data_IF_135149806117
#
_entry.id   IF_135149806117
#
_cell.length_a   1.000
_cell.length_b   1.000
_cell.length_c   1.000
_cell.angle_alpha   90.00
_cell.angle_beta   90.00
_cell.angle_gamma   90.00
#
_symmetry.space_group_name_H-M   'P 1'
#
loop_
_entity.id
_entity.type
_entity.pdbx_description
1 polymer ?
#
# COMPACT_ATOMS: atom_id res chain seq x y z
N UNK A 1 4.40 45.03 -3.87
CA UNK A 1 4.27 44.80 -2.19
C UNK A 1 5.26 45.43 -1.42
N UNK A 2 4.70 45.92 -0.40
CA UNK A 2 5.54 46.77 0.38
C UNK A 2 6.28 46.56 1.48
N UNK A 3 6.17 45.21 1.93
CA UNK A 3 7.00 44.57 2.81
C UNK A 3 7.70 43.65 2.14
N UNK A 4 8.40 42.82 3.07
CA UNK A 4 9.70 42.04 2.55
C UNK A 4 8.47 40.56 2.58
N UNK A 5 9.13 39.62 1.69
CA UNK A 5 8.78 38.05 1.69
C UNK A 5 8.58 37.65 2.88
N UNK A 6 9.61 37.68 3.64
CA UNK A 6 9.32 36.88 4.70
C UNK A 6 8.36 37.18 5.67
N UNK A 7 8.09 38.85 6.16
CA UNK A 7 7.38 39.37 6.62
C UNK A 7 5.55 38.67 5.95
N UNK A 8 5.48 39.08 4.21
CA UNK A 8 4.08 38.64 3.80
C UNK A 8 4.22 37.64 4.31
N UNK A 9 4.87 36.65 4.54
CA UNK A 9 4.70 34.78 5.01
C UNK A 9 4.19 34.55 6.12
N UNK A 10 4.99 35.48 7.22
CA UNK A 10 4.57 35.67 8.60
C UNK A 10 3.10 36.14 8.41
N UNK A 11 2.58 36.94 7.43
CA UNK A 11 1.04 37.83 7.42
C UNK A 11 0.28 36.23 6.34
N UNK A 12 0.41 35.90 6.13
CA UNK A 12 -0.20 34.69 5.33
C UNK A 12 -0.23 33.11 7.06
N UNK A 13 0.64 33.28 7.37
CA UNK A 13 0.60 31.82 8.13
C UNK A 13 -0.73 32.49 9.53
N UNK A 14 -0.51 33.76 9.77
CA UNK A 14 -1.43 34.54 10.97
C UNK A 14 -2.51 34.67 9.99
N UNK A 15 -2.90 34.93 9.00
CA UNK A 15 -4.23 34.74 8.39
C UNK A 15 -4.69 33.66 8.05
N UNK A 16 -4.13 32.78 8.31
CA UNK A 16 -4.81 31.37 8.24
C UNK A 16 -4.91 30.56 9.92
N UNK A 17 -4.62 30.80 10.99
CA UNK A 17 -4.59 30.53 11.74
C UNK A 17 -5.83 31.50 12.58
N UNK A 18 -6.18 32.82 12.09
CA UNK A 18 -6.94 33.82 12.85
C UNK A 18 -8.23 33.27 11.86
N UNK A 19 -7.82 33.21 10.41
CA UNK A 19 -9.66 32.52 9.88
C UNK A 19 -10.00 31.42 9.51
N UNK A 20 -8.97 30.40 10.74
CA UNK A 20 -9.42 29.09 10.74
C UNK A 20 -10.55 29.24 11.71
N UNK A 21 -10.29 29.90 12.85
CA UNK A 21 -11.08 30.22 13.74
C UNK A 21 -12.34 30.96 13.83
N UNK A 22 -12.24 32.17 13.23
CA UNK A 22 -13.05 33.22 13.03
C UNK A 22 -14.11 32.97 11.72
N UNK A 23 -13.33 31.87 10.67
CA UNK A 23 -14.27 31.72 9.29
C UNK A 23 -14.66 32.79 8.88
N UNK A 24 -14.72 33.92 8.90
CA UNK A 24 -15.02 35.45 8.52
C UNK A 24 -14.47 36.30 9.41
N UNK A 25 -14.55 37.70 8.33
CA UNK A 25 -14.21 39.04 9.36
C UNK A 25 -13.97 40.51 8.01
N UNK A 26 -13.74 41.39 8.76
CA UNK A 26 -13.95 42.26 8.07
C UNK A 26 -12.19 42.68 8.08
N UNK A 27 -11.52 43.33 7.45
CA UNK A 27 -10.30 43.75 7.27
C UNK A 27 -10.04 44.42 8.72
N UNK A 28 -10.54 45.30 8.96
CA UNK A 28 -10.45 46.17 10.66
C UNK A 28 -10.08 44.62 11.81
N UNK A 29 -10.88 43.75 11.49
CA UNK A 29 -11.27 42.88 12.54
C UNK A 29 -9.65 41.87 12.69
N UNK A 30 -9.01 41.74 11.05
CA UNK A 30 -8.14 40.99 10.97
C UNK A 30 -6.88 41.92 10.75
N UNK A 31 -7.08 43.48 11.03
CA UNK A 31 -5.77 44.01 11.93
C UNK A 31 -5.67 43.84 13.21
N UNK A 32 -6.60 44.09 13.53
CA UNK A 32 -6.81 44.12 15.61
C UNK A 32 -6.35 42.64 15.89
N UNK A 33 -6.69 41.66 15.12
CA UNK A 33 -6.42 40.06 15.39
C UNK A 33 -4.93 40.21 15.30
N UNK A 34 -4.24 40.82 14.40
CA UNK A 34 -3.17 40.62 14.14
C UNK A 34 -2.51 41.43 15.77
N UNK A 35 -2.76 42.76 15.82
CA UNK A 35 -1.77 43.66 16.67
C UNK A 35 -2.26 42.56 18.29
N UNK A 36 -3.45 41.75 17.98
CA UNK A 36 -3.25 41.10 19.31
C UNK A 36 -1.96 39.66 19.57
N UNK A 37 -2.15 38.71 18.28
CA UNK A 37 -1.49 37.54 17.81
C UNK A 37 0.17 37.99 17.69
N UNK A 38 0.32 38.74 16.80
CA UNK A 38 2.21 38.67 16.69
C UNK A 38 2.03 40.95 16.57
N UNK A 39 2.45 41.28 17.67
CA UNK A 39 3.07 42.12 17.93
C UNK A 39 4.49 43.06 16.81
N UNK A 40 5.18 41.75 16.93
CA UNK A 40 6.26 42.73 16.18
C UNK A 40 5.51 42.44 14.33
N UNK A 41 4.99 42.14 13.69
CA UNK A 41 4.72 42.04 12.67
C UNK A 41 4.04 43.26 12.60
N UNK A 42 2.85 43.28 13.14
CA UNK A 42 2.20 44.57 13.22
C UNK A 42 2.70 45.69 13.21
N UNK A 43 3.82 45.78 14.02
CA UNK A 43 4.76 47.08 13.82
C UNK A 43 5.49 47.01 13.06
N UNK A 44 6.25 46.53 12.10
CA UNK A 44 6.62 46.14 10.84
C UNK A 44 5.92 46.43 9.72
N UNK A 45 4.77 46.08 10.07
CA UNK A 45 4.21 46.23 8.67
C UNK A 45 3.57 47.93 9.13
N UNK A 46 3.30 48.60 10.15
CA UNK A 46 2.62 49.84 10.52
C UNK A 46 4.14 50.80 10.01
N UNK A 47 5.14 50.45 10.62
CA UNK A 47 6.59 51.55 9.87
C UNK A 47 6.52 51.27 8.92
N UNK A 48 6.29 50.15 7.43
CA UNK A 48 6.27 50.38 6.31
C UNK A 48 5.56 51.47 5.92
N UNK A 49 4.07 51.07 6.37
CA UNK A 49 3.02 51.59 5.01
C UNK A 49 2.32 53.21 6.43
N UNK A 50 2.78 53.23 7.26
CA UNK A 50 2.05 54.30 8.17
C UNK A 50 0.64 54.09 9.28
N UNK A 51 0.55 54.13 9.97
CA UNK A 51 -0.65 53.77 10.73
C UNK A 51 -2.07 54.29 10.26
N UNK A 52 -2.09 55.25 9.22
CA UNK A 52 -3.34 55.88 8.75
C UNK A 52 -3.90 55.07 7.59
N UNK A 53 -2.85 54.26 6.97
CA UNK A 53 -2.93 53.02 5.99
C UNK A 53 -3.09 51.85 6.35
N UNK A 54 -2.83 51.52 7.03
CA UNK A 54 -2.83 50.43 7.76
C UNK A 54 -3.87 49.33 7.56
N UNK A 55 -5.49 49.83 7.22
CA UNK A 55 -6.60 48.87 6.96
C UNK A 55 -6.61 49.06 5.14
N UNK A 56 -6.20 49.73 4.70
CA UNK A 56 -6.43 49.30 3.41
C UNK A 56 -5.36 48.68 3.05
N UNK A 57 -4.01 49.04 3.39
CA UNK A 57 -2.64 47.78 3.23
C UNK A 57 -3.24 46.48 3.52
N UNK A 58 -3.84 46.16 4.82
CA UNK A 58 -4.35 44.78 5.27
C UNK A 58 -5.00 44.63 4.10
N UNK A 59 -6.52 45.01 3.65
CA UNK A 59 -7.04 44.60 2.43
C UNK A 59 -6.00 44.13 1.29
N UNK A 60 -5.80 45.00 0.83
CA UNK A 60 -4.43 45.04 -0.01
C UNK A 60 -3.79 43.82 -0.35
N UNK A 61 -3.56 43.28 1.09
CA UNK A 61 -2.42 41.71 1.88
C UNK A 61 -3.31 40.63 1.21
N UNK A 62 -4.80 40.75 2.03
CA UNK A 62 -5.44 39.55 1.70
C UNK A 62 -6.06 39.26 0.46
N UNK A 63 -6.37 40.57 -0.17
CA UNK A 63 -6.39 40.53 -1.80
C UNK A 63 -5.29 39.44 -2.81
N UNK A 64 -4.03 39.35 -2.04
CA UNK A 64 -2.88 38.64 -2.53
C UNK A 64 -3.47 37.39 -1.71
N UNK A 65 -3.47 37.07 -0.62
CA UNK A 65 -3.86 35.80 0.19
C UNK A 65 -5.07 35.32 -0.95
N UNK A 66 -5.91 35.98 -1.18
CA UNK A 66 -7.33 35.12 -1.56
C UNK A 66 -6.75 34.44 -3.39
N UNK A 67 -5.68 34.89 -3.89
CA UNK A 67 -5.12 34.42 -4.93
C UNK A 67 -4.81 32.67 -4.84
N UNK A 68 -4.26 32.30 -3.37
CA UNK A 68 -4.40 30.91 -2.72
C UNK A 68 -6.01 30.45 -3.23
N UNK A 69 -6.79 30.78 -2.92
CA UNK A 69 -8.34 30.16 -3.45
C UNK A 69 -8.83 29.57 -2.67
N UNK A 70 -8.47 30.21 -0.96
CA UNK A 70 -9.33 29.72 0.35
C UNK A 70 -10.09 30.43 1.17
N UNK A 71 -9.70 31.69 0.55
CA UNK A 71 -10.17 33.18 0.95
C UNK A 71 -11.00 34.00 -0.16
N UNK A 72 -12.23 34.10 0.22
CA UNK A 72 -12.78 35.31 -0.72
C UNK A 72 -13.77 36.55 -0.03
N UNK A 73 -13.95 37.45 -0.64
CA UNK A 73 -14.02 38.65 -0.77
C UNK A 73 -15.77 39.17 -0.99
N UNK A 74 -16.87 39.06 -0.23
CA UNK A 74 -18.18 39.16 -0.42
C UNK A 74 -18.71 39.87 0.54
N UNK A 75 -19.30 41.19 0.02
CA UNK A 75 -20.52 42.13 1.18
C UNK A 75 -19.38 42.64 1.85
N UNK A 76 -18.10 43.36 1.75
CA UNK A 76 -17.04 44.15 2.54
C UNK A 76 -16.87 42.78 3.50
N UNK A 77 -16.91 41.31 3.63
CA UNK A 77 -16.44 40.27 4.72
C UNK A 77 -15.33 39.99 3.82
N UNK A 78 -14.21 39.45 4.26
CA UNK A 78 -13.55 38.38 3.66
C UNK A 78 -14.18 37.04 4.32
N UNK A 79 -14.51 35.82 3.69
CA UNK A 79 -14.86 34.36 4.17
C UNK A 79 -14.14 33.60 3.68
N UNK A 80 -13.47 32.78 4.44
CA UNK A 80 -13.02 31.82 4.75
C UNK A 80 -14.12 30.32 3.79
N UNK A 81 -14.12 30.30 2.65
CA UNK A 81 -14.78 29.07 1.71
C UNK A 81 -14.11 28.59 0.62
N UNK A 82 -13.03 27.98 1.10
CA UNK A 82 -12.11 27.30 0.17
C UNK A 82 -12.76 26.69 -1.06
N UNK A 83 -11.83 26.77 -1.79
CA UNK A 83 -12.27 26.03 -3.35
C UNK A 83 -11.84 24.49 -3.60
N UNK A 84 -12.89 23.59 -4.41
CA UNK A 84 -12.07 22.61 -4.74
C UNK A 84 -10.80 22.56 -4.76
N UNK A 85 -10.13 21.13 -3.93
CA UNK A 85 -9.43 21.07 -4.07
C UNK A 85 -7.88 21.27 -2.80
N UNK A 86 -8.85 22.47 -2.35
CA UNK A 86 -8.06 22.64 -0.70
C UNK A 86 -9.06 22.30 0.27
N UNK A 87 -8.63 22.06 1.88
CA UNK A 87 -9.48 21.97 2.78
C UNK A 87 -10.00 22.51 3.93
N UNK A 88 -11.11 22.22 3.86
CA UNK A 88 -12.10 22.99 4.43
C UNK A 88 -11.76 23.90 5.59
N UNK A 89 -11.20 22.97 6.76
CA UNK A 89 -10.58 23.56 7.93
C UNK A 89 -9.13 24.10 7.87
N UNK A 90 -8.32 23.05 7.46
CA UNK A 90 -6.39 23.67 7.22
C UNK A 90 -6.29 24.89 6.30
N UNK A 91 -7.36 24.89 4.86
CA UNK A 91 -6.56 25.79 3.71
C UNK A 91 -5.70 25.47 3.32
N UNK A 92 -5.11 24.20 3.22
CA UNK A 92 -3.70 23.51 2.56
C UNK A 92 -4.72 22.77 1.36
N UNK A 93 -3.86 22.55 0.18
CA UNK A 93 -4.03 21.85 -1.05
C UNK A 93 -4.43 20.53 -0.50
N UNK A 94 -5.06 20.10 -1.26
CA UNK A 94 -5.70 18.54 -0.92
C UNK A 94 -4.88 17.90 -2.39
N UNK A 95 -4.39 16.57 -2.06
CA UNK A 95 -3.87 15.46 -2.44
C UNK A 95 -5.10 14.55 -2.75
N UNK A 96 -5.27 13.12 -3.37
CA UNK A 96 -5.96 12.67 -4.17
C UNK A 96 -6.65 11.43 -2.69
N UNK A 97 -6.28 11.25 -1.74
CA UNK A 97 -6.61 11.17 -0.41
C UNK A 97 -7.23 12.42 0.34
N UNK A 98 -8.55 12.52 0.45
CA UNK A 98 -9.19 13.23 1.27
C UNK A 98 -10.96 12.78 1.68
N UNK A 99 -10.74 13.17 2.87
CA UNK A 99 -12.61 12.99 2.98
C UNK A 99 -13.52 14.19 2.43
N UNK A 100 -14.60 13.95 2.89
CA UNK A 100 -15.47 15.05 2.17
C UNK A 100 -17.03 15.15 3.11
N UNK A 101 -17.68 16.27 3.53
CA UNK A 101 -18.99 16.00 4.40
C UNK A 101 -20.21 16.12 3.18
N UNK A 102 -21.37 15.76 3.92
CA UNK A 102 -22.37 15.72 3.56
C UNK A 102 -23.10 17.04 2.36
N UNK A 103 -22.17 17.97 2.84
CA UNK A 103 -22.19 19.33 2.21
C UNK A 103 -20.89 19.45 1.32
N UNK A 104 -20.65 18.72 0.81
CA UNK A 104 -19.18 18.62 -0.17
C UNK A 104 -18.01 19.27 -0.11
N UNK A 105 -17.79 19.19 1.21
CA UNK A 105 -16.18 20.21 2.11
C UNK A 105 -15.66 19.05 2.00
N UNK A 106 -14.37 19.71 1.49
CA UNK A 106 -13.17 18.99 1.63
C UNK A 106 -11.91 18.34 2.34
N UNK A 107 -11.84 17.67 3.16
CA UNK A 107 -10.82 17.97 4.40
C UNK A 107 -9.66 16.46 4.02
N UNK A 108 -8.44 17.55 4.28
CA UNK A 108 -6.71 16.78 4.13
C UNK A 108 -6.83 15.43 4.54
N UNK A 109 -7.29 15.14 5.92
CA UNK A 109 -7.45 13.94 6.72
C UNK A 109 -8.54 14.07 8.19
N UNK A 110 -9.11 12.75 8.68
CA UNK A 110 -9.93 12.52 10.65
C UNK A 110 -9.80 14.12 10.94
N UNK A 111 -8.38 14.47 10.85
CA UNK A 111 -8.29 15.42 12.55
C UNK A 111 -9.38 16.70 11.84
N UNK A 112 -8.80 16.72 11.07
CA UNK A 112 -9.01 18.20 9.95
C UNK A 112 -11.25 18.16 9.75
N UNK A 113 -11.36 17.07 9.45
CA UNK A 113 -12.93 16.45 9.84
C UNK A 113 -13.60 16.46 11.08
N UNK A 114 -13.45 16.13 11.97
CA UNK A 114 -13.48 16.22 13.26
C UNK A 114 -13.04 17.38 13.72
N UNK A 115 -12.44 18.19 13.75
CA UNK A 115 -12.24 19.54 14.06
C UNK A 115 -13.00 20.81 13.68
N UNK A 116 -13.56 20.21 12.77
CA UNK A 116 -14.65 21.27 12.08
C UNK A 116 -16.18 20.48 12.73
N UNK A 117 -16.59 19.86 13.80
CA UNK A 117 -17.50 19.76 14.26
C UNK A 117 -18.46 19.61 13.30
N UNK A 118 -18.28 19.03 12.20
CA UNK A 118 -19.20 18.90 11.08
C UNK A 118 -20.32 18.06 11.62
N UNK A 119 -21.61 18.76 11.52
CA UNK A 119 -22.70 18.21 12.03
C UNK A 119 -23.30 16.84 11.64
N UNK A 120 -23.31 16.19 12.53
CA UNK A 120 -23.99 15.11 12.67
C UNK A 120 -25.30 15.04 11.70
N UNK A 121 -25.52 15.73 10.90
CA UNK A 121 -26.46 15.22 9.94
C UNK A 121 -26.49 14.11 9.64
N UNK A 122 -27.35 13.00 10.17
CA UNK A 122 -26.73 11.80 9.29
C UNK A 122 -27.29 11.58 8.43
N UNK A 123 -26.78 11.15 7.33
CA UNK A 123 -26.81 11.01 6.12
C UNK A 123 -26.78 9.45 5.95
N UNK A 124 -27.66 8.41 5.38
CA UNK A 124 -27.86 6.88 5.35
C UNK A 124 -26.41 6.99 4.71
N UNK A 125 -25.74 7.06 4.53
CA UNK A 125 -24.64 6.46 3.88
C UNK A 125 -22.95 7.60 4.23
N UNK A 126 -23.39 8.12 5.59
CA UNK A 126 -22.06 8.39 6.44
C UNK A 126 -21.12 7.79 7.32
N UNK A 127 -21.74 6.53 7.61
CA UNK A 127 -21.10 5.80 8.65
C UNK A 127 -20.34 4.92 7.46
N UNK A 128 -20.81 4.25 6.24
CA UNK A 128 -20.40 3.34 5.26
C UNK A 128 -19.03 4.13 4.52
N UNK A 129 -19.20 5.47 4.38
CA UNK A 129 -18.43 5.92 3.59
C UNK A 129 -16.85 6.12 4.55
N UNK A 130 -17.29 6.51 5.89
CA UNK A 130 -16.18 6.22 6.97
C UNK A 130 -15.01 5.08 6.95
N UNK A 131 -16.10 4.33 7.13
CA UNK A 131 -15.10 2.97 6.92
C UNK A 131 -14.80 2.45 6.01
N UNK A 132 -15.24 3.23 4.89
CA UNK A 132 -14.54 2.37 3.62
C UNK A 132 -13.41 3.68 3.07
N UNK A 133 -13.84 4.99 3.50
CA UNK A 133 -12.20 5.95 3.76
C UNK A 133 -11.35 5.39 4.83
N UNK A 134 -11.54 4.83 5.43
CA UNK A 134 -10.30 4.68 6.72
C UNK A 134 -9.38 3.11 5.85
N UNK A 135 -10.52 2.17 5.07
CA UNK A 135 -9.86 0.97 4.77
C UNK A 135 -9.09 1.57 3.75
N UNK A 136 -9.53 2.43 3.00
CA UNK A 136 -8.88 3.23 1.81
C UNK A 136 -7.79 4.17 2.16
N UNK A 137 -7.56 4.48 2.79
CA UNK A 137 -6.60 5.02 3.43
C UNK A 137 -5.28 4.21 4.17
N UNK A 138 -5.48 3.41 4.75
CA UNK A 138 -5.22 2.36 5.48
C UNK A 138 -3.97 1.26 4.22
N UNK A 139 -5.28 0.50 3.28
CA UNK A 139 -4.73 -0.24 1.87
C UNK A 139 -3.87 0.40 1.12
N UNK A 140 -3.83 1.92 0.83
CA UNK A 140 -3.56 2.64 -0.56
C UNK A 140 -1.88 2.88 0.25
N UNK A 141 -2.01 3.16 1.49
CA UNK A 141 -0.26 3.43 1.81
C UNK A 141 0.54 2.46 1.72
N UNK A 142 0.11 0.90 1.81
CA UNK A 142 1.00 -0.08 1.48
C UNK A 142 1.26 -0.01 -0.01
N UNK A 143 0.00 0.01 -0.87
CA UNK A 143 0.61 -0.23 -2.09
C UNK A 143 1.00 0.73 -3.27
N UNK A 144 1.21 2.24 -2.90
CA UNK A 144 1.37 3.31 -3.81
C UNK A 144 3.26 3.10 -3.35
N UNK A 145 3.76 2.35 -2.69
CA UNK A 145 5.35 1.94 -3.24
C UNK A 145 5.34 1.37 -4.25
N UNK A 146 4.89 0.40 -4.55
CA UNK A 146 4.98 -0.69 -5.97
C UNK A 146 4.33 0.15 -7.22
N UNK A 147 3.35 0.88 -7.23
CA UNK A 147 3.09 1.54 -8.33
C UNK A 147 4.15 2.44 -8.80
N UNK A 148 4.86 3.03 -7.70
CA UNK A 148 5.71 4.87 -8.17
C UNK A 148 7.20 4.37 -8.53
N UNK A 149 7.80 2.79 -8.43
CA UNK A 149 8.76 2.59 -8.49
C UNK A 149 9.19 1.26 -8.68
N UNK A 150 10.48 1.18 -9.38
CA UNK A 150 11.12 -0.15 -10.01
C UNK A 150 10.95 -0.93 -8.78
N UNK A 151 10.38 -2.39 -8.75
CA UNK A 151 10.38 -3.34 -8.18
C UNK A 151 11.25 -4.86 -8.31
N UNK A 152 11.62 -4.98 -7.46
CA UNK A 152 12.28 -6.22 -7.67
C UNK A 152 11.08 -7.40 -8.02
N UNK A 153 11.70 -8.56 -8.72
CA UNK A 153 10.64 -9.60 -8.72
C UNK A 153 11.18 -10.91 -8.42
N UNK A 154 11.06 -11.22 -6.97
CA UNK A 154 11.10 -12.10 -6.13
C UNK A 154 9.81 -12.28 -5.23
N UNK A 155 10.17 -13.18 -4.67
CA UNK A 155 9.17 -14.21 -3.82
C UNK A 155 8.13 -13.07 -3.43
N UNK A 156 9.24 -12.27 -2.48
CA UNK A 156 8.67 -11.35 -1.24
C UNK A 156 7.97 -10.57 -1.61
N UNK A 157 8.27 -10.05 -2.91
CA UNK A 157 7.39 -8.96 -3.30
C UNK A 157 6.27 -9.35 -3.78
N UNK A 158 5.96 -11.01 -4.45
CA UNK A 158 5.02 -11.58 -5.25
C UNK A 158 4.10 -12.29 -3.85
N UNK A 159 4.68 -12.25 -2.94
CA UNK A 159 3.84 -12.71 -1.77
C UNK A 159 3.28 -11.11 -1.30
N UNK A 160 3.78 -10.10 -1.19
CA UNK A 160 2.89 -9.00 -0.69
C UNK A 160 2.37 -8.27 -1.39
N UNK A 161 2.30 -8.39 -2.83
CA UNK A 161 1.07 -7.74 -3.93
C UNK A 161 0.03 -8.82 -3.56
N UNK A 162 0.06 -10.20 -3.74
CA UNK A 162 -0.62 -11.23 -3.18
C UNK A 162 -1.60 -11.09 -2.26
N UNK A 163 -1.08 -10.27 -1.60
CA UNK A 163 -1.76 -10.25 0.02
C UNK A 163 -2.51 -8.70 -0.04
N UNK A 164 -1.78 -7.76 -0.41
CA UNK A 164 -2.18 -6.41 -0.89
C UNK A 164 -4.09 -6.48 -2.12
N UNK A 165 -3.58 -7.61 -2.72
CA UNK A 165 -4.88 -7.94 -3.64
C UNK A 165 -5.93 -8.28 -2.81
N UNK A 166 -5.68 -9.30 -2.24
CA UNK A 166 -7.05 -10.04 -1.62
C UNK A 166 -7.47 -8.88 -0.77
N UNK A 167 -6.22 -8.11 0.16
CA UNK A 167 -7.04 -6.93 0.86
C UNK A 167 -8.15 -5.94 0.59
N UNK A 168 -7.58 -5.59 -1.18
CA UNK A 168 -7.96 -4.71 -1.83
C UNK A 168 -9.37 -5.11 -2.45
N UNK A 169 -9.65 -6.59 -2.80
CA UNK A 169 -10.69 -7.27 -2.89
C UNK A 169 -11.51 -7.54 -2.00
N UNK A 170 -11.34 -7.67 -1.01
CA UNK A 170 -12.36 -7.72 0.22
C UNK A 170 -12.74 -6.64 0.51
N UNK A 171 -12.45 -5.04 -0.09
CA UNK A 171 -12.99 -4.01 0.12
C UNK A 171 -13.79 -3.93 -0.74
N UNK A 172 -13.55 -4.49 -2.03
CA UNK A 172 -13.93 -4.09 -3.20
C UNK A 172 -14.83 -4.93 -3.62
N UNK A 173 -15.19 -5.78 -3.03
CA UNK A 173 -16.20 -7.31 -3.01
C UNK A 173 -17.13 -6.97 -1.47
N UNK A 174 -17.21 -5.84 -0.80
CA UNK A 174 -17.99 -5.74 0.04
C UNK A 174 -19.24 -5.44 -0.55
N UNK A 175 -20.42 -6.33 0.29
CA UNK A 175 -21.70 -6.26 -0.17
C UNK A 175 -22.49 -4.84 0.37
N UNK A 176 -21.62 -4.25 1.39
CA UNK A 176 -22.46 -3.01 1.70
C UNK A 176 -22.06 -1.86 0.94
N UNK A 177 -20.60 -1.74 -0.36
CA UNK A 177 -20.54 -1.08 -1.37
C UNK A 177 -21.44 -1.33 -2.97
N UNK A 178 -21.91 -2.65 -2.93
CA UNK A 178 -22.46 -3.00 -4.47
C UNK A 178 -23.21 -2.44 -4.69
N UNK A 179 -24.51 -1.69 -4.09
CA UNK A 179 -25.09 -0.28 -4.48
C UNK A 179 -24.60 0.56 -5.30
N UNK A 180 -23.47 1.14 -4.60
CA UNK A 180 -22.94 2.44 -4.79
C UNK A 180 -22.28 2.44 -6.24
N UNK A 181 -21.69 1.48 -6.40
CA UNK A 181 -20.75 0.66 -7.38
C UNK A 181 -22.42 0.26 -8.82
N UNK A 182 -22.94 -0.42 -8.47
CA UNK A 182 -24.21 -0.48 -9.20
C UNK A 182 -25.03 0.92 -10.30
N UNK A 183 -25.28 1.80 -8.77
CA UNK A 183 -25.83 3.12 -9.50
C UNK A 183 -24.73 4.11 -9.81
N UNK A 184 -23.56 4.24 -9.34
CA UNK A 184 -22.31 5.22 -10.14
C UNK A 184 -22.48 6.52 -9.28
N UNK A 185 -22.67 6.68 -8.03
CA UNK A 185 -22.34 7.35 -6.58
C UNK A 185 -23.64 8.97 -7.23
N UNK A 186 -24.93 8.44 -7.93
CA UNK A 186 -25.70 9.82 -8.19
C UNK A 186 -26.10 9.96 -6.68
N UNK A 187 -26.49 9.70 -5.90
CA UNK A 187 -27.18 9.84 -4.65
C UNK A 187 -26.41 10.62 -3.80
N UNK A 188 -25.57 11.48 -4.40
CA UNK A 188 -25.44 13.05 -3.38
C UNK A 188 -23.63 12.60 -3.21
N UNK A 189 -23.01 13.82 -2.33
CA UNK A 189 -21.59 14.00 -2.27
C UNK A 189 -20.98 12.96 -1.82
N UNK A 190 -21.48 12.03 -1.26
CA UNK A 190 -21.11 10.91 -0.30
C UNK A 190 -20.83 10.12 -1.44
N UNK A 191 -21.81 9.31 -1.53
CA UNK A 191 -22.25 8.30 -2.45
C UNK A 191 -21.17 8.52 -3.70
N UNK A 192 -21.56 9.70 -4.49
CA UNK A 192 -19.93 10.11 -5.60
C UNK A 192 -18.40 9.60 -5.20
N UNK A 193 -18.53 10.08 -4.21
CA UNK A 193 -16.87 9.68 -3.16
C UNK A 193 -16.60 8.76 -3.01
N UNK A 194 -17.49 8.15 -2.69
CA UNK A 194 -17.56 6.50 -2.44
C UNK A 194 -17.23 5.51 -3.72
N UNK A 195 -17.76 6.44 -4.94
CA UNK A 195 -17.94 5.90 -6.29
C UNK A 195 -16.46 6.25 -6.69
N UNK A 196 -16.03 7.10 -6.14
CA UNK A 196 -14.50 7.62 -6.76
C UNK A 196 -13.99 6.77 -5.96
N UNK A 197 -13.23 6.54 -4.70
CA UNK A 197 -12.36 5.92 -4.02
C UNK A 197 -12.85 4.46 -4.39
N UNK A 198 -14.12 3.41 -5.09
CA UNK A 198 -14.16 2.08 -5.16
C UNK A 198 -13.35 2.14 -6.88
N UNK A 199 -13.66 3.11 -7.33
CA UNK A 199 -13.13 3.10 -8.98
C UNK A 199 -11.53 3.08 -8.97
N UNK A 200 -10.93 4.57 -7.81
CA UNK A 200 -9.59 4.13 -7.76
C UNK A 200 -8.54 3.01 -7.23
N UNK A 201 -9.87 2.36 -6.18
CA UNK A 201 -9.49 1.04 -5.92
C UNK A 201 -9.22 -0.54 -7.18
N UNK A 202 -10.24 0.35 -7.83
CA UNK A 202 -10.47 -0.79 -8.75
C UNK A 202 -9.45 -0.87 -10.02
N UNK A 203 -8.84 0.55 -9.87
CA UNK A 203 -7.68 0.69 -11.30
C UNK A 203 -6.94 0.41 -10.84
N UNK A 204 -6.14 0.40 -9.66
CA UNK A 204 -4.91 0.63 -8.82
C UNK A 204 -4.60 -1.17 -8.17
N UNK A 205 -5.84 -1.83 -8.36
CA UNK A 205 -5.79 -3.25 -8.02
C UNK A 205 -5.81 -4.04 -9.59
N UNK A 206 -5.71 -3.65 -10.64
CA UNK A 206 -5.88 -3.94 -11.99
C UNK A 206 -4.13 -3.38 -11.99
N UNK A 207 -3.79 -2.30 -11.60
CA UNK A 207 -2.25 -2.04 -12.08
C UNK A 207 -1.59 -2.77 -11.08
N UNK A 208 -1.64 -3.49 -9.69
CA UNK A 208 -0.72 -4.17 -9.01
C UNK A 208 -1.00 -5.49 -9.43
N UNK A 209 -2.03 -6.13 -9.97
CA UNK A 209 -2.57 -7.62 -10.64
C UNK A 209 -1.61 -7.59 -12.07
N UNK A 210 -1.14 -6.56 -12.77
CA UNK A 210 -0.16 -6.56 -13.86
C UNK A 210 0.94 -6.51 -13.47
N UNK A 211 1.43 -6.10 -12.26
CA UNK A 211 2.65 -6.52 -11.61
C UNK A 211 3.05 -7.67 -11.22
N UNK A 212 2.11 -8.23 -10.28
CA UNK A 212 1.79 -9.46 -9.72
C UNK A 212 2.32 -11.02 -10.93
N UNK A 213 1.62 -10.32 -12.11
CA UNK A 213 2.08 -11.41 -13.13
C UNK A 213 3.24 -11.41 -13.87
N UNK A 214 3.63 -9.79 -13.75
CA UNK A 214 5.13 -9.58 -14.09
C UNK A 214 6.42 -10.67 -13.06
N UNK A 215 6.02 -10.54 -11.87
CA UNK A 215 6.52 -11.14 -10.49
C UNK A 215 6.67 -13.11 -11.38
N UNK A 216 5.48 -13.14 -11.16
CA UNK A 216 5.01 -14.95 -11.69
C UNK A 216 5.84 -15.28 -12.80
N UNK A 217 5.97 -14.51 -14.09
CA UNK A 217 6.66 -14.70 -14.88
C UNK A 217 8.49 -15.12 -14.92
N UNK A 218 8.46 -14.32 -13.92
CA UNK A 218 10.49 -14.66 -13.63
C UNK A 218 10.37 -15.40 -12.66
N UNK A 219 9.64 -15.90 -11.97
CA UNK A 219 9.54 -16.98 -10.70
C UNK A 219 9.41 -18.05 -11.49
N UNK A 220 9.70 -18.98 -10.94
CA UNK A 220 9.61 -20.69 -11.37
C UNK A 220 8.42 -20.85 -11.10
N UNK A 221 7.91 -21.98 -12.12
CA UNK A 221 6.36 -22.73 -11.80
C UNK A 221 6.45 -22.89 -10.41
N UNK A 222 7.32 -23.81 -9.83
CA UNK A 222 7.60 -24.34 -8.23
C UNK A 222 8.75 -24.24 -7.86
N UNK A 223 8.71 -24.33 -6.24
CA UNK A 223 9.70 -23.98 -5.98
C UNK A 223 9.92 -25.41 -4.64
N UNK A 224 9.38 -26.17 -5.42
CA UNK A 224 9.62 -27.53 -5.24
C UNK A 224 11.06 -28.06 -5.94
N UNK A 225 11.66 -29.10 -5.29
CA UNK A 225 12.59 -29.96 -5.61
C UNK A 225 12.48 -31.51 -5.31
N UNK A 226 12.94 -32.51 -6.14
CA UNK A 226 13.05 -33.65 -6.47
C UNK A 226 14.17 -34.28 -6.06
N UNK A 227 14.25 -35.29 -5.20
CA UNK A 227 16.16 -36.10 -4.90
C UNK A 227 15.91 -37.09 -4.51
N UNK A 228 17.34 -37.80 -5.06
CA UNK A 228 17.42 -39.04 -4.79
C UNK A 228 18.37 -38.93 -3.68
N UNK A 229 18.84 -39.95 -2.83
CA UNK A 229 19.50 -39.72 -1.61
C UNK A 229 20.02 -41.29 -2.01
N UNK A 230 21.38 -41.72 -1.82
CA UNK A 230 22.13 -43.10 -1.75
C UNK A 230 22.50 -42.69 0.10
N UNK A 231 22.44 -44.04 0.21
CA UNK A 231 23.10 -44.28 1.35
C UNK A 231 24.94 -44.32 1.26
N UNK A 232 25.58 -43.52 2.32
CA UNK A 232 26.93 -43.64 2.08
C UNK A 232 27.84 -44.14 1.70
N UNK A 233 27.53 -45.70 2.80
CA UNK A 233 28.28 -46.61 2.94
C UNK A 233 28.09 -47.13 1.28
N UNK A 234 27.20 -47.51 0.11
CA UNK A 234 27.32 -47.73 -0.41
C UNK A 234 28.31 -47.45 -1.76
N UNK A 235 28.21 -45.76 -1.59
CA UNK A 235 28.92 -44.08 -2.09
C UNK A 235 30.63 -44.61 -1.65
N UNK A 236 30.75 -45.61 -0.42
CA UNK A 236 32.03 -45.68 -0.29
C UNK A 236 32.68 -46.75 -0.78
N UNK A 237 31.84 -48.08 -0.89
CA UNK A 237 32.22 -49.31 -1.90
C UNK A 237 33.70 -49.17 -2.78
N UNK A 238 34.59 -49.95 -2.82
CA UNK A 238 35.26 -49.70 -3.83
C UNK A 238 35.50 -50.43 -5.24
N UNK A 239 34.22 -51.33 -5.41
CA UNK A 239 33.44 -51.64 -6.45
C UNK A 239 31.72 -51.66 -6.22
N UNK A 240 31.26 -50.23 -6.91
CA UNK A 240 29.76 -49.63 -7.12
C UNK A 240 29.58 -50.43 -8.11
N UNK A 241 27.95 -51.28 -7.70
CA UNK A 241 27.64 -51.65 -8.86
C UNK A 241 27.53 -50.35 -9.71
N UNK A 242 27.38 -51.33 -10.91
CA UNK A 242 27.51 -50.88 -12.81
C UNK A 242 26.09 -49.78 -12.82
N UNK A 243 25.33 -49.91 -12.68
CA UNK A 243 23.99 -48.97 -12.74
C UNK A 243 24.57 -47.61 -11.72
N UNK A 244 24.49 -48.24 -10.49
CA UNK A 244 25.33 -46.82 -9.95
C UNK A 244 26.23 -46.47 -10.32
N UNK A 245 27.22 -46.43 -11.14
CA UNK A 245 28.50 -46.08 -12.01
C UNK A 245 28.16 -45.08 -13.36
N UNK A 246 26.96 -45.43 -13.74
CA UNK A 246 26.47 -45.22 -14.99
C UNK A 246 25.35 -43.63 -15.08
N UNK A 247 24.76 -44.01 -13.66
CA UNK A 247 23.88 -43.32 -13.37
C UNK A 247 24.78 -41.73 -12.55
N UNK A 248 25.70 -42.38 -11.98
CA UNK A 248 26.70 -41.02 -11.33
C UNK A 248 27.50 -40.13 -12.52
N UNK A 249 28.00 -41.06 -13.35
CA UNK A 249 28.57 -40.57 -14.50
C UNK A 249 27.24 -39.74 -15.67
N UNK A 250 26.40 -40.19 -16.11
CA UNK A 250 25.38 -39.41 -16.40
C UNK A 250 24.48 -38.67 -15.72
N UNK A 251 24.44 -38.92 -14.43
CA UNK A 251 23.50 -37.55 -13.77
C UNK A 251 24.27 -36.37 -13.16
N UNK A 252 25.75 -36.09 -13.30
CA UNK A 252 26.38 -35.21 -12.96
C UNK A 252 26.60 -34.07 -12.63
N UNK A 253 25.40 -33.90 -13.55
CA UNK A 253 24.96 -31.84 -13.23
C UNK A 253 23.94 -31.70 -12.68
N UNK A 254 22.95 -33.05 -11.80
CA UNK A 254 21.92 -32.62 -10.65
C UNK A 254 22.76 -32.94 -9.52
N UNK A 255 24.04 -33.48 -9.39
CA UNK A 255 24.57 -33.74 -8.48
C UNK A 255 24.43 -32.57 -7.60
N UNK A 256 23.72 -32.45 -5.95
CA UNK A 256 24.13 -31.99 -5.18
C UNK A 256 25.75 -31.21 -4.49
N UNK A 257 25.95 -30.21 -4.40
CA UNK A 257 27.49 -29.49 -4.29
C UNK A 257 28.06 -29.89 -2.34
N UNK A 258 27.02 -29.89 -1.63
CA UNK A 258 27.33 -30.43 -0.53
C UNK A 258 26.76 -31.13 0.08
N UNK A 259 26.04 -32.00 -0.27
CA UNK A 259 25.91 -33.42 -0.15
C UNK A 259 26.05 -34.17 -1.43
N UNK A 260 27.51 -35.09 -1.71
CA UNK A 260 27.70 -35.65 -2.61
C UNK A 260 26.90 -37.10 -3.30
N UNK A 261 26.35 -37.18 -1.50
CA UNK A 261 25.61 -38.38 -1.73
C UNK A 261 23.77 -37.96 -2.67
N UNK A 262 23.27 -37.42 -3.20
CA UNK A 262 22.54 -36.63 -3.22
C UNK A 262 22.32 -35.93 -4.98
N UNK A 263 21.14 -35.98 -5.60
CA UNK A 263 20.80 -35.95 -6.80
C UNK A 263 19.56 -35.39 -6.55
N UNK A 264 19.50 -34.40 -7.64
CA UNK A 264 17.97 -33.00 -7.41
C UNK A 264 17.86 -32.59 -8.28
N UNK A 265 16.72 -32.91 -8.58
CA UNK A 265 15.69 -31.86 -10.18
C UNK A 265 14.70 -31.21 -9.81
N UNK A 266 13.88 -30.56 -10.84
CA UNK A 266 12.25 -30.09 -10.71
C UNK A 266 11.91 -30.46 -10.99
N UNK A 267 12.05 -31.87 -11.92
CA UNK A 267 11.05 -32.73 -12.59
C UNK A 267 10.96 -34.06 -11.88
N UNK A 268 9.55 -34.32 -11.45
CA UNK A 268 9.12 -35.12 -10.59
C UNK A 268 9.45 -36.94 -11.36
N UNK A 269 9.29 -36.36 -12.52
CA UNK A 269 8.93 -37.60 -13.54
C UNK A 269 10.50 -38.08 -13.81
N UNK A 270 11.50 -36.94 -13.83
CA UNK A 270 13.15 -37.75 -14.10
C UNK A 270 13.34 -38.43 -13.03
N UNK A 271 12.69 -37.12 -11.65
CA UNK A 271 13.00 -38.70 -10.39
C UNK A 271 12.61 -39.71 -10.47
N UNK A 272 11.57 -40.26 -10.43
CA UNK A 272 10.83 -40.99 -10.25
C UNK A 272 11.79 -42.16 -11.05
N UNK A 273 12.23 -41.74 -12.32
CA UNK A 273 13.04 -42.74 -13.30
C UNK A 273 14.03 -43.20 -13.05
N UNK A 274 14.78 -41.92 -12.41
CA UNK A 274 15.97 -42.39 -11.49
C UNK A 274 16.05 -43.34 -10.48
N UNK A 275 14.62 -42.86 -9.63
CA UNK A 275 14.74 -44.38 -8.87
C UNK A 275 14.49 -45.57 -9.02
N UNK A 276 13.40 -45.57 -10.20
CA UNK A 276 13.07 -47.17 -10.78
C UNK A 276 14.23 -47.88 -11.14
N UNK A 277 15.44 -46.88 -12.26
CA UNK A 277 16.37 -47.92 -12.23
C UNK A 277 17.66 -47.65 -11.48
N UNK A 278 17.67 -47.53 -10.53
CA UNK A 278 18.30 -47.46 -9.77
C UNK A 278 18.16 -48.75 -8.47
N UNK A 279 16.54 -48.84 -8.61
CA UNK A 279 16.23 -49.98 -7.43
C UNK A 279 16.13 -50.96 -8.54
N UNK A 280 15.82 -51.13 -9.55
CA UNK A 280 16.14 -52.72 -10.26
C UNK A 280 17.40 -53.65 -9.67
N UNK A 281 18.44 -52.91 -9.82
CA UNK A 281 19.69 -53.77 -9.10
C UNK A 281 19.18 -53.99 -7.37
N UNK A 282 19.20 -55.21 -7.37
CA UNK A 282 19.31 -55.90 -5.81
C UNK A 282 19.75 -55.53 -4.95
N UNK A 283 21.03 -54.70 -4.82
CA UNK A 283 22.01 -54.23 -4.05
C UNK A 283 21.95 -52.65 -3.84
N UNK A 284 20.96 -51.98 -4.23
CA UNK A 284 20.41 -50.46 -4.36
C UNK A 284 18.96 -50.72 -3.87
N UNK A 285 18.36 -51.94 -3.39
CA UNK A 285 16.89 -51.25 -3.19
C UNK A 285 16.88 -51.17 -2.06
N UNK A 286 17.97 -51.17 -0.95
CA UNK A 286 17.70 -50.72 0.47
C UNK A 286 18.68 -49.66 0.27
N UNK A 287 19.08 -48.94 -0.25
CA UNK A 287 20.68 -48.35 -0.16
C UNK A 287 19.79 -46.71 -0.76
N UNK A 288 18.83 -46.56 -1.72
CA UNK A 288 18.47 -45.57 -2.29
C UNK A 288 17.36 -45.14 -1.45
N UNK A 289 16.91 -43.52 -1.33
CA UNK A 289 15.51 -43.37 -0.95
C UNK A 289 15.40 -42.01 -1.38
N UNK A 290 14.32 -41.60 -1.75
CA UNK A 290 13.71 -40.32 -2.46
C UNK A 290 12.92 -39.40 -1.59
N UNK A 291 13.40 -38.20 -1.82
CA UNK A 291 12.46 -37.19 -1.07
C UNK A 291 11.93 -35.89 -1.72
N UNK A 292 11.06 -35.50 -1.31
CA UNK A 292 10.05 -34.48 -2.22
C UNK A 292 10.86 -32.65 -0.64
N UNK A 293 11.30 -31.99 -1.67
CA UNK A 293 11.73 -30.96 -0.77
C UNK A 293 11.04 -29.37 -1.57
N UNK A 294 11.45 -29.14 -0.78
CA UNK A 294 11.32 -27.59 -0.83
C UNK A 294 12.73 -26.67 -0.92
N UNK A 295 12.70 -25.32 -1.53
CA UNK A 295 13.20 -24.54 -1.73
C UNK A 295 12.63 -23.25 -0.84
N UNK A 296 12.39 -23.14 0.69
CA UNK A 296 11.61 -21.98 1.44
C UNK A 296 12.05 -20.52 0.76
N UNK A 297 11.17 -19.74 0.16
CA UNK A 297 11.51 -18.44 -0.40
C UNK A 297 11.73 -17.76 0.60
N UNK A 298 11.29 -17.64 1.78
CA UNK A 298 12.03 -16.75 2.97
C UNK A 298 13.31 -16.77 3.64
N UNK A 299 13.33 -17.96 3.63
CA UNK A 299 14.68 -18.10 4.45
C UNK A 299 15.43 -18.70 4.17
N UNK A 300 15.31 -19.57 2.59
CA UNK A 300 16.40 -20.21 1.86
C UNK A 300 16.67 -21.42 2.23
N UNK A 301 16.03 -22.01 3.22
CA UNK A 301 16.26 -23.22 3.77
C UNK A 301 15.67 -24.67 2.75
N UNK A 302 16.48 -25.60 2.71
CA UNK A 302 15.73 -26.68 2.18
C UNK A 302 15.16 -27.36 2.89
N UNK A 303 14.06 -27.77 2.82
CA UNK A 303 13.28 -28.30 3.91
C UNK A 303 12.50 -29.53 3.16
N UNK A 304 12.27 -30.95 3.97
CA UNK A 304 10.99 -31.84 3.22
C UNK A 304 9.42 -31.11 3.01
N UNK A 305 9.10 -31.39 1.98
CA UNK A 305 8.14 -30.92 1.91
C UNK A 305 6.46 -31.50 2.87
N UNK A 306 7.09 -32.21 3.59
CA UNK A 306 6.28 -32.77 4.74
C UNK A 306 6.19 -31.67 5.98
N UNK A 307 6.85 -30.95 5.97
CA UNK A 307 7.40 -29.69 7.08
C UNK A 307 6.92 -28.57 6.36
N UNK A 308 6.45 -28.46 5.12
CA UNK A 308 5.92 -27.18 4.29
C UNK A 308 4.65 -26.86 4.38
N UNK A 309 4.19 -25.38 4.40
CA UNK A 309 2.95 -25.13 3.79
C UNK A 309 2.54 -24.31 2.77
N UNK A 310 1.70 -24.63 1.94
CA UNK A 310 1.49 -24.14 0.55
C UNK A 310 1.05 -23.23 1.52
N UNK A 311 1.10 -21.20 0.43
CA UNK A 311 0.49 -20.25 0.74
C UNK A 311 -0.40 -19.46 -0.43
N UNK A 312 -1.17 -18.47 -0.37
CA UNK A 312 -2.19 -17.83 -1.38
C UNK A 312 -1.16 -17.56 -2.67
N UNK A 313 0.32 -17.14 -2.35
CA UNK A 313 0.98 -16.74 -3.57
C UNK A 313 1.42 -18.12 -4.78
N UNK A 314 0.74 -19.10 -4.10
CA UNK A 314 0.97 -20.73 -4.79
C UNK A 314 2.23 -21.64 -4.58
N UNK A 315 3.63 -20.92 -3.54
CA UNK A 315 4.29 -21.47 -3.44
C UNK A 315 4.39 -22.25 -1.84
N UNK A 316 5.62 -22.69 -1.49
CA UNK A 316 5.64 -23.70 -0.27
C UNK A 316 6.77 -22.65 0.96
N UNK A 317 6.23 -22.71 1.90
CA UNK A 317 7.12 -22.18 3.02
C UNK A 317 7.35 -23.07 4.13
N UNK A 318 8.53 -22.34 4.73
CA UNK A 318 8.74 -23.77 5.78
C UNK A 318 7.74 -23.14 7.01
N UNK A 319 7.32 -24.35 7.89
CA UNK A 319 6.27 -24.18 9.15
C UNK A 319 7.04 -22.85 10.33
N UNK A 320 8.27 -22.61 10.23
CA UNK A 320 8.55 -21.14 10.56
C UNK A 320 8.35 -20.12 9.95
N UNK A 321 8.75 -19.78 8.63
CA UNK A 321 8.09 -18.55 8.10
C UNK A 321 6.34 -18.63 8.08
N UNK A 322 5.76 -19.91 7.51
CA UNK A 322 4.46 -19.68 7.94
C UNK A 322 3.54 -19.01 8.86
N UNK A 323 4.15 -19.66 9.82
CA UNK A 323 4.08 -18.60 11.57
C UNK A 323 4.12 -17.14 11.74
N UNK A 324 5.23 -16.90 11.13
CA UNK A 324 6.16 -15.62 11.28
C UNK A 324 5.10 -14.50 10.43
N UNK A 325 5.16 -15.27 8.78
CA UNK A 325 3.94 -14.54 8.51
C UNK A 325 2.58 -14.30 8.70
N UNK A 326 2.26 -15.21 9.92
CA UNK A 326 0.68 -15.25 10.23
C UNK A 326 -0.45 -14.94 9.30
N UNK A 327 -0.16 -16.34 8.45
CA UNK A 327 -1.01 -16.90 6.98
C UNK A 327 -2.07 -17.48 7.80
N UNK A 328 -2.24 -17.83 9.05
CA UNK A 328 -3.56 -18.65 9.48
C UNK A 328 -4.45 -17.61 9.87
N UNK A 329 -4.71 -16.45 9.22
CA UNK A 329 -6.23 -15.83 9.03
C UNK A 329 -6.62 -16.38 7.49
N UNK A 330 -7.22 -16.96 8.23
CA UNK A 330 -8.64 -18.15 7.02
C UNK A 330 -8.55 -17.48 5.78
N UNK A 331 -7.79 -17.79 4.66
CA UNK A 331 -8.24 -17.97 3.12
C UNK A 331 -9.33 -18.70 3.45
N UNK A 332 -10.38 -17.97 2.93
CA UNK A 332 -12.02 -18.84 2.86
C UNK A 332 -11.29 -18.93 1.46
N UNK A 333 -10.88 -20.64 1.10
CA UNK A 333 -11.21 -21.56 -0.25
C UNK A 333 -12.35 -21.11 -0.73
N UNK A 334 -12.61 -19.85 -1.33
CA UNK A 334 -13.73 -19.75 -2.18
C UNK A 334 -14.05 -18.74 -2.68
N UNK A 335 -13.15 -17.83 -3.88
CA UNK A 335 -12.95 -17.76 -4.52
C UNK A 335 -12.17 -17.97 -5.62
N UNK A 336 -12.37 -19.34 -6.88
CA UNK A 336 -11.65 -19.22 -8.16
C UNK A 336 -13.16 -18.99 -9.10
#
# INVERSE_FOLDING_TARGET
>A
MLIQKDEFSAFKDFCRIYLKKERQGKSTDVLQGLKGHDRKLYRAIEKTVGKRKMKGYIGLLLRSVSREGWLNYEEKVWNAKPKWGYCTYCFSQIDDTYLIDIDGNQYCNSDCFDEQEAVPHYDAYADDYMFLFWDFEKVRDRYQYYLNRSIKKDFETHLDLTMILRDLYDVLNDSDYSTVLFYGGDDGPLVSEMYRILTILQEEAEALEKLLEQCKKVLPDTNERFSIEIIEEIMRKRKRPEVLREFIQTNRKYRNKENKNKWSTTDSMQRMNWYDVLTEEEALKNNVSWMNEVDCPQCKEVIDRQWSRRVPDGYFYCEKCYEELDFEFEFEEGIM
#
